data_IF_452766196266
#
_entry.id   IF_452766196266
#
_cell.length_a   1.000
_cell.length_b   1.000
_cell.length_c   1.000
_cell.angle_alpha   90.00
_cell.angle_beta   90.00
_cell.angle_gamma   90.00
#
_symmetry.space_group_name_H-M   'P 1'
#
loop_
_entity.id
_entity.type
_entity.pdbx_description
1 polymer ?
#
# COMPACT_ATOMS: atom_id res chain seq x y z
N UNK A 1 -5.19 -11.55 -10.74
CA UNK A 1 -4.62 -10.21 -9.92
C UNK A 1 -4.30 -11.20 -8.66
N UNK A 2 -3.36 -10.76 -7.67
CA UNK A 2 -3.45 -10.15 -6.47
C UNK A 2 -2.87 -9.03 -6.03
N UNK A 3 -3.31 -8.04 -5.50
CA UNK A 3 -3.34 -6.53 -4.98
C UNK A 3 -3.11 -6.27 -3.65
N UNK A 4 -1.88 -6.43 -3.11
CA UNK A 4 -1.68 -5.92 -1.53
C UNK A 4 -1.66 -4.36 -1.45
N UNK A 5 -2.33 -3.52 -0.27
CA UNK A 5 -2.48 -2.41 -0.57
C UNK A 5 -1.94 -1.88 1.41
N UNK A 6 -0.43 -0.92 1.15
CA UNK A 6 -0.19 -1.25 2.57
C UNK A 6 -0.30 0.44 3.08
N UNK A 7 -0.92 0.48 3.91
CA UNK A 7 -0.52 1.79 4.59
C UNK A 7 0.60 1.81 4.98
N UNK A 8 1.24 3.26 5.16
CA UNK A 8 2.59 3.63 5.51
C UNK A 8 2.84 3.16 7.16
N UNK A 9 3.91 2.75 7.72
CA UNK A 9 4.51 2.97 8.87
C UNK A 9 3.63 4.04 10.13
N UNK A 10 4.11 4.08 11.55
CA UNK A 10 3.96 5.22 11.91
C UNK A 10 4.94 5.95 11.90
N UNK A 11 4.77 7.29 11.57
CA UNK A 11 5.63 8.61 11.15
C UNK A 11 5.54 9.81 12.28
N UNK A 12 6.84 10.60 12.30
CA UNK A 12 7.07 11.25 13.25
C UNK A 12 6.03 12.55 13.30
N UNK A 13 5.49 12.96 14.08
CA UNK A 13 4.10 13.92 14.18
C UNK A 13 4.63 15.30 13.52
N UNK A 14 5.95 15.83 13.92
CA UNK A 14 6.42 17.22 12.65
C UNK A 14 7.64 16.56 11.67
N UNK A 15 7.85 17.60 10.85
CA UNK A 15 8.65 17.53 10.15
C UNK A 15 8.49 18.92 9.55
N UNK A 16 9.41 19.10 8.38
CA UNK A 16 9.17 20.65 7.56
C UNK A 16 8.16 20.52 6.92
N UNK A 17 7.72 19.79 6.40
CA UNK A 17 6.74 19.70 5.79
C UNK A 17 6.13 18.19 6.01
N UNK A 18 4.51 18.14 5.72
CA UNK A 18 4.02 16.70 5.98
C UNK A 18 4.63 15.30 5.05
N UNK A 19 5.30 15.96 3.98
CA UNK A 19 6.18 15.16 2.84
C UNK A 19 6.95 14.24 3.51
N UNK A 20 7.69 15.28 4.12
CA UNK A 20 9.19 15.23 4.51
C UNK A 20 8.59 14.33 6.06
N UNK A 21 7.48 13.43 6.56
CA UNK A 21 7.85 13.19 7.95
C UNK A 21 8.31 11.42 7.77
N UNK A 22 9.03 11.24 8.44
CA UNK A 22 9.95 10.40 8.53
C UNK A 22 8.78 8.83 9.44
N UNK A 23 9.65 7.62 9.49
CA UNK A 23 8.71 6.71 10.21
C UNK A 23 9.37 6.77 11.96
N UNK A 24 8.48 6.63 12.62
CA UNK A 24 9.42 6.32 14.18
C UNK A 24 10.10 5.56 14.47
N UNK A 25 10.97 5.05 15.11
CA UNK A 25 11.31 3.73 15.39
C UNK A 25 10.35 2.78 15.37
N UNK A 26 8.99 2.62 16.35
CA UNK A 26 7.94 2.02 16.28
C UNK A 26 7.38 1.36 15.09
N UNK A 27 6.91 2.76 14.41
CA UNK A 27 6.78 2.65 12.88
C UNK A 27 7.38 1.59 12.29
N UNK A 28 8.88 1.42 12.20
CA UNK A 28 9.38 0.71 10.74
C UNK A 28 9.60 -1.04 11.89
N UNK A 29 8.93 -1.19 12.92
CA UNK A 29 9.24 -2.47 13.93
C UNK A 29 7.51 -2.98 13.47
N UNK A 30 6.70 -2.01 13.09
CA UNK A 30 5.13 -2.22 12.41
C UNK A 30 5.45 -2.69 11.00
N UNK A 31 5.95 -2.42 10.18
CA UNK A 31 6.30 -2.48 8.92
C UNK A 31 6.73 -3.88 8.58
N UNK A 32 8.26 -3.86 9.72
CA UNK A 32 8.29 -5.32 9.49
C UNK A 32 7.72 -6.33 9.94
N UNK A 33 6.48 -6.26 10.90
CA UNK A 33 5.68 -7.59 11.29
C UNK A 33 4.47 -7.44 10.12
N UNK A 34 4.41 -6.46 8.52
CA UNK A 34 3.47 -6.38 8.16
C UNK A 34 4.09 -6.99 7.03
N UNK A 35 5.67 -6.85 6.59
CA UNK A 35 6.61 -7.54 5.99
C UNK A 35 6.10 -9.03 5.98
N UNK A 36 6.09 -9.40 6.90
CA UNK A 36 6.10 -10.88 7.31
C UNK A 36 5.31 -11.58 6.22
N UNK A 37 4.00 -11.16 6.21
CA UNK A 37 2.59 -11.60 5.93
C UNK A 37 3.26 -11.11 4.48
N UNK A 38 4.12 -10.79 3.78
CA UNK A 38 4.56 -10.84 2.14
C UNK A 38 5.06 -11.68 1.93
N UNK A 39 5.97 -12.41 3.12
CA UNK A 39 7.22 -13.43 2.77
C UNK A 39 6.81 -14.91 1.69
N UNK A 40 7.59 -15.01 0.90
CA UNK A 40 7.35 -16.28 -0.31
C UNK A 40 6.26 -15.60 -1.13
N UNK A 41 5.52 -14.62 -1.28
CA UNK A 41 4.62 -13.91 -1.90
C UNK A 41 4.75 -13.78 -3.71
N UNK A 42 4.46 -13.47 -4.62
CA UNK A 42 5.39 -14.10 -5.83
C UNK A 42 5.21 -12.74 -6.53
N UNK A 43 5.23 -11.29 -5.58
CA UNK A 43 5.59 -9.66 -5.60
C UNK A 43 6.37 -9.68 -7.58
N UNK A 44 5.47 -9.34 -8.58
CA UNK A 44 6.64 -8.20 -9.54
C UNK A 44 6.87 -6.86 -9.19
N UNK A 45 6.08 -6.05 -7.79
CA UNK A 45 6.43 -5.40 -7.90
C UNK A 45 5.96 -4.26 -6.61
N UNK A 46 7.05 -3.46 -6.00
CA UNK A 46 6.65 -2.64 -5.17
C UNK A 46 6.70 -1.52 -5.62
N UNK A 47 5.24 -0.62 -5.56
CA UNK A 47 5.19 0.87 -5.77
C UNK A 47 4.79 1.53 -4.61
N UNK A 48 5.37 3.08 -4.60
CA UNK A 48 5.07 3.50 -3.40
C UNK A 48 4.81 5.11 -3.97
N UNK A 49 4.00 5.84 -2.81
CA UNK A 49 4.19 7.40 -3.11
C UNK A 49 5.41 7.95 -3.01
N UNK A 50 5.62 9.35 -3.27
CA UNK A 50 6.53 10.17 -3.18
C UNK A 50 6.50 10.53 -1.60
N UNK A 51 5.78 10.18 -1.10
CA UNK A 51 6.63 10.49 0.84
C UNK A 51 7.13 9.55 1.33
N UNK A 52 7.78 10.59 1.98
CA UNK A 52 9.20 9.73 3.04
C UNK A 52 8.95 8.60 3.79
N UNK A 53 8.00 8.71 4.66
CA UNK A 53 7.33 7.62 5.20
C UNK A 53 6.59 6.36 4.40
N UNK A 54 6.31 6.75 3.05
CA UNK A 54 5.35 5.46 2.33
C UNK A 54 7.42 4.87 1.59
N UNK A 55 8.12 5.58 1.25
CA UNK A 55 9.35 5.26 1.00
C UNK A 55 9.92 4.83 1.88
N UNK A 56 10.55 5.16 2.74
CA UNK A 56 10.92 4.34 3.86
C UNK A 56 10.24 3.13 4.13
N UNK A 57 8.57 3.39 4.05
CA UNK A 57 7.90 1.21 4.63
C UNK A 57 8.12 0.59 3.41
N UNK A 58 7.94 1.14 2.01
CA UNK A 58 8.32 0.30 0.91
C UNK A 58 9.84 -0.44 0.92
N UNK A 59 10.71 0.58 1.21
CA UNK A 59 12.29 -0.13 1.22
C UNK A 59 12.52 -1.05 2.59
N UNK A 60 11.86 -0.92 3.89
CA UNK A 60 11.44 -2.37 4.87
C UNK A 60 10.96 -3.13 3.99
N UNK A 61 10.04 -3.15 3.75
CA UNK A 61 9.52 -4.32 2.60
C UNK A 61 10.19 -5.10 1.96
N UNK A 62 10.64 -3.84 1.12
CA UNK A 62 11.62 -4.43 0.06
C UNK A 62 12.88 -5.01 1.03
N UNK A 63 13.85 -4.86 1.30
CA UNK A 63 14.83 -5.08 2.21
C UNK A 63 14.73 -6.73 3.00
N UNK A 64 13.34 -6.69 3.53
CA UNK A 64 12.26 -8.22 4.64
C UNK A 64 12.34 -9.06 3.36
N UNK A 65 11.88 -8.85 2.01
CA UNK A 65 11.70 -9.77 1.67
C UNK A 65 12.45 -10.11 0.25
N UNK A 66 14.09 -9.50 0.15
CA UNK A 66 14.47 -9.39 -0.79
C UNK A 66 14.46 -9.58 -2.21
N UNK A 67 13.79 -8.38 -2.71
CA UNK A 67 12.99 -8.06 -3.73
C UNK A 67 14.40 -7.73 -4.62
N UNK A 68 14.14 -8.17 -5.86
CA UNK A 68 15.33 -8.07 -6.74
C UNK A 68 15.25 -6.64 -7.47
N UNK A 69 13.87 -6.44 -7.78
CA UNK A 69 13.69 -5.23 -8.74
C UNK A 69 13.36 -3.68 -7.50
N UNK A 70 13.98 -2.42 -8.30
CA UNK A 70 13.65 -1.15 -7.15
C UNK A 70 12.00 -0.97 -7.13
N UNK A 71 11.88 -0.49 -5.72
CA UNK A 71 10.89 0.10 -5.67
C UNK A 71 10.25 1.23 -7.09
N UNK A 72 9.17 1.16 -7.30
CA UNK A 72 8.66 2.15 -7.74
C UNK A 72 7.84 3.16 -7.43
N UNK A 73 8.45 4.50 -7.53
CA UNK A 73 7.75 5.93 -7.23
C UNK A 73 6.69 6.25 -8.18
N UNK A 74 5.29 6.40 -7.43
CA UNK A 74 4.26 7.45 -8.49
C UNK A 74 3.40 8.05 -7.60
N UNK A 75 3.08 9.54 -8.43
CA UNK A 75 2.40 10.30 -7.57
C UNK A 75 0.98 9.98 -7.41
N UNK A 76 0.48 9.04 -7.97
CA UNK A 76 -0.78 8.76 -8.22
C UNK A 76 -0.99 8.43 -6.83
N UNK A 77 -0.12 7.88 -5.89
CA UNK A 77 -0.37 7.40 -4.86
C UNK A 77 -0.37 8.08 -3.38
N UNK A 78 -0.04 9.42 -3.66
CA UNK A 78 -0.79 10.44 -2.31
C UNK A 78 -1.96 10.66 -1.64
N UNK A 79 -1.97 10.88 -0.57
CA UNK A 79 -3.12 10.82 -0.05
C UNK A 79 -4.43 11.58 -0.46
N UNK A 80 -3.88 12.52 -1.53
CA UNK A 80 -4.92 13.28 -2.07
C UNK A 80 -5.95 12.72 -3.38
N UNK A 81 -4.93 11.67 -4.07
CA UNK A 81 -5.03 10.77 -5.39
C UNK A 81 -6.74 10.12 -5.11
N UNK A 82 -7.22 10.54 -6.52
CA UNK A 82 -8.67 9.66 -6.60
C UNK A 82 -8.59 8.34 -7.13
N UNK A 83 -9.11 7.42 -5.96
CA UNK A 83 -9.11 5.92 -6.04
C UNK A 83 -9.31 5.45 -7.43
N UNK A 84 -10.00 6.15 -8.46
CA UNK A 84 -10.36 5.91 -9.60
C UNK A 84 -9.08 6.33 -10.64
N UNK A 85 -7.90 6.83 -9.91
CA UNK A 85 -7.33 7.53 -10.82
C UNK A 85 -5.86 6.12 -10.44
N UNK A 86 -6.12 5.73 -9.43
CA UNK A 86 -4.76 4.68 -8.70
C UNK A 86 -5.65 2.90 -10.02
N UNK A 87 -6.50 2.62 -9.65
CA UNK A 87 -7.26 1.90 -10.67
C UNK A 87 -7.04 2.15 -12.18
N UNK A 88 -7.11 3.15 -12.64
CA UNK A 88 -6.45 3.37 -13.97
C UNK A 88 -5.35 3.03 -14.30
N UNK A 89 -4.45 3.63 -13.51
CA UNK A 89 -2.71 3.25 -13.36
C UNK A 89 -2.66 1.52 -13.02
N UNK A 90 -3.06 1.03 -11.88
CA UNK A 90 -2.82 -0.44 -12.03
C UNK A 90 -3.06 -1.12 -13.35
N UNK A 91 -4.94 -0.80 -14.18
CA UNK A 91 -5.03 -1.58 -15.07
C UNK A 91 -3.88 -1.24 -16.23
N UNK A 92 -3.25 0.24 -16.37
CA UNK A 92 -2.61 0.25 -17.47
C UNK A 92 -1.06 -0.22 -17.21
N UNK A 93 -0.72 -0.74 -16.00
CA UNK A 93 0.10 -1.57 -15.71
C UNK A 93 0.02 -3.10 -16.33
N UNK A 94 -0.46 -3.68 -15.59
CA UNK A 94 -0.79 -4.96 -16.27
C UNK A 94 -0.70 -6.02 -15.40
N UNK A 95 0.36 -5.59 -13.97
CA UNK A 95 0.80 -6.63 -13.03
C UNK A 95 -0.32 -7.68 -12.64
N UNK A 96 0.17 -8.44 -12.18
CA UNK A 96 -1.02 -9.90 -11.72
C UNK A 96 -0.38 -9.34 -10.52
N UNK A 97 0.57 -9.07 -9.50
CA UNK A 97 0.90 -9.28 -8.35
C UNK A 97 1.46 -8.08 -8.08
N UNK A 98 1.09 -7.30 -7.23
CA UNK A 98 1.39 -5.82 -6.83
C UNK A 98 1.54 -5.32 -5.45
N UNK A 99 2.10 -5.01 -4.56
CA UNK A 99 2.43 -4.26 -3.46
C UNK A 99 2.17 -2.32 -3.73
N UNK A 100 1.04 -1.85 -3.09
CA UNK A 100 0.90 -0.84 -2.87
C UNK A 100 1.07 0.07 -1.70
N UNK A 101 2.27 0.95 -1.31
CA UNK A 101 2.21 1.57 -0.17
C UNK A 101 2.07 3.57 -0.20
N UNK A 102 1.36 3.00 0.89
CA UNK A 102 0.20 4.50 0.11
C UNK A 102 -0.13 5.12 1.50
N UNK A 103 -1.55 6.08 1.99
CA UNK A 103 -1.79 6.97 2.76
C UNK A 103 -3.52 6.69 3.04
N UNK A 104 -3.67 7.13 4.06
CA UNK A 104 -5.12 7.85 4.50
C UNK A 104 -4.94 8.97 4.04
N UNK A 105 -6.78 9.42 3.60
CA UNK A 105 -8.34 8.29 3.20
C UNK A 105 -7.61 7.27 1.99
N UNK A 106 -7.01 7.43 1.22
CA UNK A 106 -6.81 6.41 -0.07
C UNK A 106 -6.44 5.20 0.17
N UNK A 107 -5.74 4.40 1.14
CA UNK A 107 -5.65 3.34 0.82
C UNK A 107 -7.35 2.29 1.18
N UNK A 108 -8.08 3.18 2.22
CA UNK A 108 -9.08 2.51 3.09
C UNK A 108 -10.42 2.90 1.65
N UNK A 109 -10.13 4.17 1.17
CA UNK A 109 -11.31 4.47 -0.03
C UNK A 109 -10.69 3.48 -1.78
N UNK A 110 -9.73 2.83 -1.30
CA UNK A 110 -9.37 2.21 -2.80
C UNK A 110 -9.71 0.86 -2.41
N UNK A 111 -9.61 -0.13 -1.09
CA UNK A 111 -9.83 -1.17 -0.85
C UNK A 111 -11.31 -1.20 -1.51
N UNK A 112 -12.28 -0.43 -0.58
CA UNK A 112 -13.57 -0.09 -0.50
C UNK A 112 -14.09 -0.23 -2.34
N UNK A 113 -13.43 0.77 -3.05
CA UNK A 113 -13.83 0.91 -5.11
C UNK A 113 -13.68 -0.26 -5.29
N UNK A 114 -12.16 -1.05 -4.44
CA UNK A 114 -12.40 -2.33 -5.66
C UNK A 114 -13.00 -3.53 -5.37
N UNK A 115 -13.27 -3.87 -3.70
CA UNK A 115 -14.18 -4.77 -3.39
C UNK A 115 -15.95 -4.66 -3.51
N UNK A 116 -16.18 -3.68 -3.21
CA UNK A 116 -17.87 -2.92 -3.15
C UNK A 116 -18.11 -2.13 -4.11
N UNK A 117 -17.44 -1.03 -4.71
CA UNK A 117 -17.42 -0.43 -6.36
C UNK A 117 -17.63 1.11 -5.55
N UNK A 118 -17.77 1.01 -3.92
CA UNK A 118 -17.60 2.95 -3.56
C UNK A 118 -17.02 2.62 -2.26
N UNK A 119 -16.43 4.10 -1.75
CA UNK A 119 -15.40 4.59 -1.47
C UNK A 119 -15.37 4.52 -0.06
N UNK A 120 -16.44 3.84 0.75
CA UNK A 120 -16.20 3.36 2.18
C UNK A 120 -15.69 1.95 2.03
N UNK A 121 -14.68 2.00 2.50
CA UNK A 121 -13.67 0.55 2.70
C UNK A 121 -13.15 0.49 4.04
N UNK A 122 -12.46 -0.74 4.85
CA UNK A 122 -12.47 -0.97 5.68
C UNK A 122 -11.06 0.07 6.60
N UNK A 123 -11.08 0.32 8.23
CA UNK A 123 -10.54 0.96 8.87
C UNK A 123 -8.54 0.02 8.39
N UNK A 124 -8.26 1.33 8.21
CA UNK A 124 -6.31 0.63 7.97
C UNK A 124 -5.48 1.50 9.26
N UNK A 125 -5.11 1.00 9.56
CA UNK A 125 -4.21 1.64 10.62
C UNK A 125 -2.58 1.88 9.89
N UNK A 126 -2.19 2.55 10.76
CA UNK A 126 -0.57 2.47 10.19
C UNK A 126 -0.13 1.23 10.31
N UNK A 127 0.37 1.09 8.95
CA UNK A 127 1.25 -0.71 8.89
C UNK A 127 0.20 -1.65 8.74
N UNK A 128 -1.20 -1.04 8.58
CA UNK A 128 -2.21 -2.24 7.84
C UNK A 128 -2.05 -2.20 6.47
N UNK A 129 -2.06 -3.94 6.20
CA UNK A 129 -1.77 -4.47 4.84
C UNK A 129 -3.27 -5.23 4.73
N UNK A 130 -3.93 -4.78 3.83
CA UNK A 130 -5.01 -5.58 2.73
C UNK A 130 -4.87 -6.27 2.04
N UNK A 131 -5.19 -7.42 1.81
CA UNK A 131 -4.82 -8.16 0.36
C UNK A 131 -6.31 -8.50 -0.45
N UNK A 132 -6.48 -8.05 -2.03
CA UNK A 132 -7.24 -8.85 -2.59
C UNK A 132 -7.33 -9.46 -3.68
N UNK A 133 -8.35 -10.17 -4.26
CA UNK A 133 -7.64 -10.75 -5.23
C UNK A 133 -9.38 -10.86 -6.49
N UNK A 134 -8.57 -10.74 -7.57
CA UNK A 134 -9.60 -10.86 -8.80
C UNK A 134 -9.12 -10.81 -9.93
N UNK A 135 -9.97 -10.85 -11.18
CA UNK A 135 -9.46 -11.21 -12.31
C UNK A 135 -8.72 -9.22 -12.70
N UNK A 136 -9.81 -8.89 -12.51
CA UNK A 136 -9.35 -7.22 -12.66
C UNK A 136 -9.03 -6.05 -11.79
N UNK A 137 -8.33 -4.93 -11.62
CA UNK A 137 -8.48 -4.47 -10.44
C UNK A 137 -9.26 -2.76 -11.14
N UNK A 138 -10.88 -3.78 -11.01
CA UNK A 138 -11.87 -2.67 -11.21
C UNK A 138 -12.84 -2.63 -10.14
N UNK A 139 -13.34 -1.51 -9.95
CA UNK A 139 -14.04 -0.87 -9.00
C UNK A 139 -15.08 -2.15 -8.58
N UNK A 140 -15.81 -3.11 -7.77
CA UNK A 140 -16.11 -3.77 -7.86
C UNK A 140 -16.22 -5.68 -8.10
N UNK A 141 -14.98 -5.87 -8.42
CA UNK A 141 -14.60 -6.97 -8.83
C UNK A 141 -13.54 -7.97 -8.21
N UNK A 142 -12.61 -6.95 -7.34
CA UNK A 142 -12.27 -7.98 -6.73
C UNK A 142 -12.82 -8.38 -4.76
N UNK A 143 -12.21 -9.77 -4.06
CA UNK A 143 -12.60 -9.98 -3.05
C UNK A 143 -11.46 -9.10 -2.23
N UNK A 144 -12.15 -8.92 -0.65
CA UNK A 144 -10.88 -8.47 -0.01
C UNK A 144 -10.45 -9.61 1.07
N UNK A 145 -9.29 -10.42 1.17
CA UNK A 145 -9.32 -12.19 1.45
C UNK A 145 -8.98 -11.44 2.81
N UNK A 146 -8.29 -10.69 3.11
CA UNK A 146 -7.61 -10.34 4.37
C UNK A 146 -7.51 -8.70 4.81
N UNK A 147 -7.08 -8.71 5.83
CA UNK A 147 -6.23 -7.58 6.07
C UNK A 147 -5.87 -7.74 7.49
N UNK A 148 -4.61 -7.64 7.49
CA UNK A 148 -3.31 -7.58 8.96
C UNK A 148 -3.59 -6.45 9.73
N UNK A 149 -3.24 -6.11 10.98
CA UNK A 149 -2.94 -5.20 11.83
C UNK A 149 -1.99 -5.17 12.28
N UNK A 150 -0.34 -4.77 12.66
CA UNK A 150 0.35 -4.75 13.27
C UNK A 150 0.10 -4.23 14.41
N UNK A 151 0.19 -5.15 15.40
CA UNK A 151 -0.12 -4.57 16.65
C UNK A 151 1.14 -4.11 17.31
#
# INVERSE_FOLDING_TARGET
MKLWVLRHGEAEPRANSDAERRLTAHGREQVLRSAAVLLGQPLQAIIASPYVRAQQTAGLVHEALGFDDPVQTVTWLTPDTDPQEVIAELNKLGLEQVLLVSHQPLVSCLVGMLEQGHRQGPSMSTASLAELEGDWPLAGLMSLCAISHPD
#
